data_IF_901516168229
#
_entry.id   IF_901516168229
#
_cell.length_a   1.000
_cell.length_b   1.000
_cell.length_c   1.000
_cell.angle_alpha   90.00
_cell.angle_beta   90.00
_cell.angle_gamma   90.00
#
_symmetry.space_group_name_H-M   'P 1'
#
loop_
_entity.id
_entity.type
_entity.pdbx_description
1 polymer ?
#
# COMPACT_ATOMS: atom_id res chain seq x y z
N UNK A 1 -8.72 -16.13 -0.91
CA UNK A 1 -9.08 -15.51 -2.15
C UNK A 1 -10.62 -14.85 -1.86
N UNK A 2 -11.63 -15.84 -1.76
CA UNK A 2 -13.22 -14.81 -1.09
C UNK A 2 -12.89 -13.51 -0.09
N UNK A 3 -11.97 -13.37 0.98
CA UNK A 3 -11.61 -12.61 2.13
C UNK A 3 -11.32 -11.41 0.94
N UNK A 4 -10.42 -11.46 0.57
CA UNK A 4 -10.07 -10.28 -0.49
C UNK A 4 -10.85 -9.61 -1.64
N UNK A 5 -11.56 -10.27 -1.95
CA UNK A 5 -13.00 -10.23 -2.87
C UNK A 5 -13.93 -9.38 -2.18
N UNK A 6 -14.62 -10.13 -1.01
CA UNK A 6 -15.54 -9.36 -0.40
C UNK A 6 -14.67 -8.25 0.40
N UNK A 7 -13.99 -7.79 0.37
CA UNK A 7 -13.24 -6.53 1.16
C UNK A 7 -12.90 -5.07 -0.06
N UNK A 8 -12.89 -5.76 -1.21
CA UNK A 8 -12.58 -5.27 -2.38
C UNK A 8 -14.00 -5.00 -2.31
N UNK A 9 -14.85 -5.70 -2.77
CA UNK A 9 -16.24 -5.09 -3.05
C UNK A 9 -16.87 -3.91 -2.32
N UNK A 10 -16.42 -3.58 -0.52
CA UNK A 10 -16.43 -2.46 0.06
C UNK A 10 -16.38 -1.54 -0.94
N UNK A 11 -14.83 -1.00 -1.49
CA UNK A 11 -14.99 0.07 -2.78
C UNK A 11 -15.75 0.52 -3.68
N UNK A 12 -17.41 -0.47 -3.83
CA UNK A 12 -18.21 -0.13 -4.77
C UNK A 12 -19.19 0.56 -4.04
N UNK A 13 -19.33 0.45 -2.56
CA UNK A 13 -20.12 1.05 -1.50
C UNK A 13 -19.70 2.90 -1.60
N UNK A 14 -20.87 3.62 -1.98
CA UNK A 14 -20.74 5.19 -2.02
C UNK A 14 -20.33 5.78 -1.02
N UNK A 15 -21.32 5.18 0.69
CA UNK A 15 -20.82 5.58 1.54
C UNK A 15 -19.32 5.38 2.26
N UNK A 16 -19.27 4.27 2.37
CA UNK A 16 -18.10 3.43 2.75
C UNK A 16 -16.71 4.49 1.66
N UNK A 17 -16.68 4.75 0.61
CA UNK A 17 -15.44 5.15 -0.34
C UNK A 17 -15.85 6.26 0.51
N UNK A 18 -16.93 7.55 0.29
CA UNK A 18 -17.11 8.80 1.03
C UNK A 18 -16.62 9.60 2.25
N UNK A 19 -16.44 8.05 3.23
CA UNK A 19 -16.12 7.90 4.65
C UNK A 19 -14.40 7.93 4.62
N UNK A 20 -14.12 6.96 3.62
CA UNK A 20 -12.91 6.99 3.82
C UNK A 20 -11.75 8.19 2.86
N UNK A 21 -12.62 9.00 1.77
CA UNK A 21 -12.23 9.91 0.96
C UNK A 21 -11.93 11.05 2.07
N UNK A 22 -12.58 11.17 3.49
CA UNK A 22 -12.74 12.34 4.21
C UNK A 22 -11.65 12.00 5.52
N UNK A 23 -11.09 10.73 5.89
CA UNK A 23 -10.43 10.49 6.48
C UNK A 23 -8.81 9.58 6.04
N UNK A 24 -9.03 10.55 4.72
CA UNK A 24 -7.82 9.46 3.67
C UNK A 24 -6.86 9.57 4.26
N UNK A 25 -6.34 11.10 4.64
CA UNK A 25 -5.00 11.59 5.33
C UNK A 25 -4.03 10.61 6.31
N UNK A 26 -5.59 10.09 7.27
CA UNK A 26 -5.23 8.84 7.88
C UNK A 26 -5.03 7.25 7.38
N UNK A 27 -6.51 7.12 6.57
CA UNK A 27 -6.61 5.89 5.90
C UNK A 27 -5.09 5.20 4.95
N UNK A 28 -5.24 6.37 4.08
CA UNK A 28 -4.09 6.03 2.68
C UNK A 28 -2.84 5.78 2.95
N UNK A 29 -1.87 6.43 4.23
CA UNK A 29 -0.94 5.60 4.98
C UNK A 29 -0.93 4.55 5.71
N UNK A 30 -1.74 3.87 6.08
CA UNK A 30 -2.14 2.79 6.72
C UNK A 30 -1.78 1.70 5.67
N UNK A 31 -3.05 1.30 4.84
CA UNK A 31 -2.68 0.88 3.78
C UNK A 31 -1.90 0.89 2.50
N UNK A 32 -1.33 1.70 2.59
CA UNK A 32 -0.65 2.04 1.18
C UNK A 32 0.49 0.70 0.90
N UNK A 33 1.04 0.25 2.13
CA UNK A 33 2.33 -0.19 2.22
C UNK A 33 1.64 -2.04 2.01
N UNK A 34 0.43 -1.93 2.34
CA UNK A 34 -0.15 -3.91 1.72
C UNK A 34 -0.79 -3.97 0.36
N UNK A 35 -1.08 -2.64 -0.40
CA UNK A 35 -1.69 -2.04 -1.54
C UNK A 35 -0.35 -2.44 -2.62
N UNK A 36 0.74 -1.43 -2.36
CA UNK A 36 1.95 -2.15 -2.69
C UNK A 36 2.94 -3.11 -3.05
N UNK A 37 2.16 -4.12 -1.83
CA UNK A 37 2.94 -5.11 -1.87
C UNK A 37 2.24 -6.44 -2.85
N UNK A 38 0.61 -6.01 -2.92
CA UNK A 38 -0.37 -6.52 -3.38
C UNK A 38 -0.10 -6.55 -4.82
N UNK A 39 0.55 -5.10 -5.18
CA UNK A 39 0.83 -5.13 -6.52
C UNK A 39 1.54 -5.52 -7.18
N UNK A 40 3.03 -5.55 -6.28
CA UNK A 40 3.96 -6.37 -6.85
C UNK A 40 4.26 -8.01 -6.85
N UNK A 41 3.39 -8.67 -5.95
CA UNK A 41 3.37 -10.07 -6.07
C UNK A 41 2.17 -10.74 -6.12
N UNK A 42 0.95 -10.25 -5.82
CA UNK A 42 -0.17 -11.16 -5.53
C UNK A 42 0.02 -11.89 -6.88
N UNK A 43 -0.34 -13.52 -6.58
CA UNK A 43 -0.39 -14.97 -7.79
C UNK A 43 -1.73 -14.77 -8.19
N UNK A 44 -2.94 -13.82 -7.40
CA UNK A 44 -4.05 -13.94 -8.21
C UNK A 44 -4.44 -12.73 -9.02
N UNK A 45 -4.38 -12.71 -10.13
CA UNK A 45 -4.85 -11.63 -11.16
C UNK A 45 -6.34 -10.30 -11.16
N UNK A 46 -7.05 -11.21 -10.56
CA UNK A 46 -8.21 -10.33 -10.63
C UNK A 46 -8.17 -9.57 -8.71
N UNK A 47 -7.92 -10.11 -7.94
CA UNK A 47 -7.34 -8.98 -6.63
C UNK A 47 -6.24 -8.04 -7.41
N UNK A 48 -5.18 -8.28 -8.29
CA UNK A 48 -4.42 -7.88 -8.43
C UNK A 48 -4.69 -5.99 -9.51
N UNK A 49 -5.67 -6.94 -10.63
CA UNK A 49 -6.56 -5.68 -10.92
C UNK A 49 -7.81 -4.88 -10.04
N UNK A 50 -8.37 -5.83 -8.74
CA UNK A 50 -8.66 -4.79 -7.86
C UNK A 50 -8.06 -3.97 -7.06
N UNK A 51 -6.57 -4.18 -6.93
CA UNK A 51 -5.91 -3.27 -6.08
C UNK A 51 -5.25 -2.47 -6.51
N UNK A 52 -5.25 -2.58 -8.34
CA UNK A 52 -4.81 -1.62 -8.96
C UNK A 52 -6.35 -0.08 -9.09
N UNK A 53 -7.32 -0.84 -9.28
CA UNK A 53 -8.16 0.26 -9.16
C UNK A 53 -8.61 0.92 -7.48
N UNK A 54 -8.27 0.60 -6.62
CA UNK A 54 -8.11 1.28 -5.31
C UNK A 54 -7.06 2.55 -5.40
N UNK A 55 -5.99 1.67 -5.69
CA UNK A 55 -4.81 2.90 -6.18
C UNK A 55 -5.26 3.89 -6.92
N UNK A 56 -5.66 3.83 -7.92
CA UNK A 56 -6.26 4.83 -9.03
C UNK A 56 -7.25 5.60 -8.58
N UNK A 57 -8.28 5.11 -7.54
CA UNK A 57 -9.15 5.90 -6.81
C UNK A 57 -8.49 6.79 -5.55
N UNK A 58 -7.69 6.51 -4.80
CA UNK A 58 -6.61 7.37 -4.02
C UNK A 58 -5.80 8.40 -4.78
N UNK A 59 -5.59 8.10 -5.71
CA UNK A 59 -4.66 9.34 -6.70
C UNK A 59 -5.49 10.15 -7.35
N UNK A 60 -6.80 9.63 -7.95
CA UNK A 60 -7.91 10.88 -8.28
C UNK A 60 -8.13 11.37 -6.98
N UNK A 61 -8.30 11.11 -5.48
CA UNK A 61 -8.86 11.74 -4.47
C UNK A 61 -7.97 12.84 -4.05
N UNK A 62 -6.67 12.26 -4.13
CA UNK A 62 -5.34 13.28 -3.46
C UNK A 62 -4.23 12.85 -3.65
N UNK A 63 -3.69 12.92 -5.43
CA UNK A 63 -2.43 12.95 -5.39
C UNK A 63 -1.07 13.44 -4.76
N UNK A 64 -1.12 14.39 -4.15
CA UNK A 64 -0.48 14.75 -3.44
C UNK A 64 0.04 14.04 -2.84
N UNK A 65 -0.82 13.55 -1.80
CA UNK A 65 -0.72 12.79 -0.27
C UNK A 65 -0.51 11.05 -0.12
N UNK A 66 -0.92 10.78 -1.80
CA UNK A 66 -0.29 9.31 -2.33
C UNK A 66 1.15 9.46 -2.78
N UNK A 67 1.56 10.76 -3.27
CA UNK A 67 3.24 10.82 -3.41
C UNK A 67 4.01 10.85 -2.59
N UNK A 68 3.32 11.50 -1.28
CA UNK A 68 3.56 11.60 -0.31
C UNK A 68 4.33 10.26 0.35
N UNK A 69 3.17 9.51 0.29
CA UNK A 69 2.96 8.24 1.00
C UNK A 69 4.17 7.13 0.20
N UNK A 70 4.21 7.35 -1.20
CA UNK A 70 5.17 6.13 -1.85
C UNK A 70 6.55 7.38 -1.76
N UNK A 71 6.88 8.32 -1.55
CA UNK A 71 8.37 9.09 -0.38
C UNK A 71 8.95 8.48 0.61
N UNK A 72 7.92 8.14 1.62
CA UNK A 72 7.86 7.85 2.67
C UNK A 72 8.20 6.19 2.51
N UNK A 73 7.27 5.23 1.89
CA UNK A 73 7.83 4.14 1.54
C UNK A 73 8.70 3.63 0.96
N UNK A 74 9.10 4.42 0.29
CA UNK A 74 10.53 4.44 -0.81
C UNK A 74 11.96 4.35 0.50
N UNK A 75 11.74 5.41 0.96
CA UNK A 75 12.60 5.54 2.04
C UNK A 75 12.52 4.61 3.46
N UNK A 76 11.42 4.09 4.08
CA UNK A 76 11.58 3.12 4.66
C UNK A 76 12.18 1.63 4.32
N UNK A 77 11.94 1.40 2.93
CA UNK A 77 12.35 0.73 2.50
C UNK A 77 13.86 0.35 1.85
N UNK A 78 14.51 1.74 1.95
CA UNK A 78 16.07 2.06 1.58
C UNK A 78 16.80 1.66 3.25
N UNK A 79 15.88 2.58 4.16
CA UNK A 79 16.35 2.28 5.85
C UNK A 79 16.47 1.15 6.32
N UNK A 80 15.64 0.06 5.56
CA UNK A 80 15.34 -1.25 6.13
C UNK A 80 16.55 -2.43 5.38
N UNK A 81 16.86 -1.77 4.23
CA UNK A 81 18.30 -2.65 3.18
C UNK A 81 19.44 -1.76 4.06
N UNK A 82 19.57 -0.85 3.82
CA UNK A 82 21.05 -0.31 4.95
C UNK A 82 20.83 -1.27 6.38
N UNK A 83 20.25 -1.29 6.93
CA UNK A 83 19.88 -2.10 8.28
C UNK A 83 20.39 -3.57 8.21
N UNK A 84 19.73 -4.32 7.45
CA UNK A 84 19.93 -5.47 6.91
C UNK A 84 21.33 -5.67 6.61
N UNK A 85 22.36 -4.75 5.64
CA UNK A 85 23.69 -5.08 5.03
C UNK A 85 24.48 -4.38 6.70
N UNK A 86 23.79 -3.62 7.26
CA UNK A 86 24.76 -3.13 8.55
C UNK A 86 24.69 -4.87 9.52
N UNK A 87 23.60 -5.26 9.74
CA UNK A 87 23.24 -6.58 10.44
C UNK A 87 24.45 -7.64 9.99
N UNK A 88 24.20 -7.72 8.62
CA UNK A 88 25.25 -9.01 7.84
C UNK A 88 26.60 -9.00 8.03
N UNK A 89 27.14 -7.22 7.69
CA UNK A 89 28.42 -6.69 7.94
C UNK A 89 29.33 -7.30 9.44
N UNK A 90 28.34 -6.83 10.28
CA UNK A 90 28.67 -7.70 11.91
C UNK A 90 28.21 -8.83 11.91
N UNK A 91 27.44 -9.77 11.71
CA UNK A 91 27.60 -11.02 12.17
C UNK A 91 29.04 -11.91 11.16
N UNK A 92 29.59 -11.24 9.81
CA UNK A 92 30.80 -11.34 9.04
C UNK A 92 31.85 -11.40 9.67
N UNK A 93 31.98 -10.33 10.82
CA UNK A 93 33.18 -9.98 11.51
C UNK A 93 33.56 -10.65 12.93
N UNK A 94 32.45 -11.10 13.64
CA UNK A 94 32.47 -12.36 14.26
C UNK A 94 32.54 -13.65 14.11
#
# INVERSE_FOLDING_TARGET
MQVAERTLFLWNNEHIVSLIAQNRTVVLPIIFEALEKNIQSHWNQAVHGLTVNVQKMFIEMDAELFEECQRQYAERKAKAKDLEEIMQLKSAVE
#
